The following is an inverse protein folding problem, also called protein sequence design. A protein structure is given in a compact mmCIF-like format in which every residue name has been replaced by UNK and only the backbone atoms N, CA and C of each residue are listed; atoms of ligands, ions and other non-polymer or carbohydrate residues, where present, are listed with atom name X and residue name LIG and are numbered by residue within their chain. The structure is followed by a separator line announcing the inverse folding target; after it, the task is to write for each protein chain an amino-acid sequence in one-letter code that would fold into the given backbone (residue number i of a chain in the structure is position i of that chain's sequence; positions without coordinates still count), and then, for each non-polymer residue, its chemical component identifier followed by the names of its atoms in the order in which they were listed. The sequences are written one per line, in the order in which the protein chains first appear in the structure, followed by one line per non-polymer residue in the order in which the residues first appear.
data_IF_082304268366
#
_entry.id   IF_082304268366
#
_cell.length_a   1.000
_cell.length_b   1.000
_cell.length_c   1.000
_cell.angle_alpha   90.00
_cell.angle_beta   90.00
_cell.angle_gamma   90.00
#
_symmetry.space_group_name_H-M   'P 1'
#
loop_
_entity.id
_entity.type
_entity.pdbx_description
1 polymer ?
#
# COMPACT_ATOMS: atom_id res chain seq x y z
N UNK A 1 14.23 -6.79 -19.27
CA UNK A 1 12.57 -6.11 -18.88
C UNK A 1 11.81 -6.54 -18.46
N UNK A 2 11.83 -6.66 -16.84
CA UNK A 2 10.17 -7.76 -16.33
C UNK A 2 9.29 -7.16 -16.84
N UNK A 3 8.29 -7.67 -18.13
CA UNK A 3 7.38 -6.97 -18.10
C UNK A 3 6.32 -7.22 -16.59
N UNK A 4 5.49 -6.69 -16.50
CA UNK A 4 4.59 -6.23 -15.47
C UNK A 4 3.69 -8.11 -16.44
N UNK A 5 3.53 -8.84 -15.67
CA UNK A 5 3.12 -10.31 -15.62
C UNK A 5 1.59 -9.59 -16.16
N UNK A 6 1.02 -9.81 -18.00
CA UNK A 6 -0.25 -9.32 -18.08
C UNK A 6 -1.34 -9.53 -17.34
N UNK A 7 -2.29 -8.75 -17.36
CA UNK A 7 -3.77 -8.40 -17.11
C UNK A 7 -3.82 -7.48 -15.18
N UNK A 8 -2.94 -6.80 -15.01
CA UNK A 8 -2.98 -6.28 -13.59
C UNK A 8 -3.57 -5.10 -13.95
N UNK A 9 -4.42 -4.69 -12.98
CA UNK A 9 -5.31 -3.45 -13.70
C UNK A 9 -4.72 -2.36 -13.57
N UNK A 10 -4.97 -1.03 -14.99
CA UNK A 10 -4.43 -0.32 -14.95
C UNK A 10 -5.06 0.57 -14.29
N UNK A 11 -4.93 1.41 -12.74
CA UNK A 11 -5.91 2.32 -12.47
C UNK A 11 -6.23 3.58 -12.66
N UNK A 12 -5.60 4.23 -14.09
CA UNK A 12 -5.71 5.16 -15.34
C UNK A 12 -6.81 4.66 -16.04
N UNK A 13 -7.22 3.78 -16.37
CA UNK A 13 -8.50 3.60 -17.15
C UNK A 13 -9.27 4.44 -17.04
N UNK A 14 -10.23 5.22 -17.67
CA UNK A 14 -10.92 6.38 -17.14
C UNK A 14 -12.77 4.82 -16.99
N UNK A 15 -12.23 3.79 -17.67
CA UNK A 15 -13.56 2.94 -17.83
C UNK A 15 -13.97 2.26 -16.60
N UNK A 16 -13.19 2.18 -15.64
CA UNK A 16 -13.31 1.57 -14.61
C UNK A 16 -13.65 2.66 -13.31
N UNK A 17 -14.30 3.68 -13.68
CA UNK A 17 -14.29 4.73 -13.04
C UNK A 17 -15.54 5.71 -13.33
N UNK A 18 -16.23 5.15 -14.73
CA UNK A 18 -16.99 6.03 -14.97
C UNK A 18 -18.34 6.02 -14.19
N UNK A 19 -18.61 5.06 -13.37
CA UNK A 19 -19.94 5.21 -12.50
C UNK A 19 -19.21 5.62 -10.97
N UNK A 20 -18.48 6.58 -11.10
CA UNK A 20 -18.32 7.34 -9.54
C UNK A 20 -16.76 6.54 -9.28
N UNK A 21 -16.22 6.57 -8.81
CA UNK A 21 -14.87 5.79 -7.50
C UNK A 21 -15.45 4.36 -6.85
N UNK A 22 -17.12 4.10 -7.07
CA UNK A 22 -17.93 3.21 -6.08
C UNK A 22 -17.42 2.04 -6.91
N UNK A 23 -16.45 1.12 -6.21
CA UNK A 23 -16.49 -0.86 -5.96
C UNK A 23 -17.82 -0.67 -5.82
N UNK A 24 -18.50 -1.56 -5.86
CA UNK A 24 -19.68 -2.57 -5.56
C UNK A 24 -18.93 -3.53 -4.78
N UNK A 25 -18.87 -3.54 -3.54
CA UNK A 25 -19.00 -4.34 -2.08
C UNK A 25 -20.13 -5.42 -1.55
N UNK A 26 -19.15 -6.40 -1.76
CA UNK A 26 -19.94 -7.74 -0.99
C UNK A 26 -19.71 -7.62 0.49
N UNK A 27 -19.80 -7.21 1.23
CA UNK A 27 -19.48 -6.97 2.26
C UNK A 27 -19.56 -8.33 3.35
N UNK A 28 -18.75 -8.74 3.94
CA UNK A 28 -18.45 -10.16 5.02
C UNK A 28 -18.89 -10.15 5.89
N UNK A 29 -19.14 -9.10 6.65
CA UNK A 29 -20.42 -9.12 7.62
C UNK A 29 -22.06 -8.97 7.22
N UNK A 30 -22.25 -8.51 5.95
CA UNK A 30 -23.53 -9.18 5.53
C UNK A 30 -23.66 -10.66 5.17
N UNK A 31 -22.72 -10.78 4.64
CA UNK A 31 -22.44 -12.39 3.73
C UNK A 31 -22.49 -13.27 5.22
N UNK A 32 -21.60 -12.78 6.51
CA UNK A 32 -21.43 -13.82 7.29
C UNK A 32 -22.72 -13.83 8.65
N UNK A 33 -23.82 -12.81 8.54
CA UNK A 33 -25.18 -12.75 8.66
C UNK A 33 -26.12 -13.20 7.97
N UNK A 34 -26.19 -13.38 6.83
CA UNK A 34 -26.96 -14.04 5.99
C UNK A 34 -27.67 -15.06 6.60
N UNK A 35 -29.21 -15.56 6.36
CA UNK A 35 -29.39 -16.82 7.36
C UNK A 35 -29.91 -17.81 6.78
N UNK A 36 -29.73 -17.43 5.01
CA UNK A 36 -29.79 -18.67 3.78
C UNK A 36 -28.56 -18.66 2.88
N UNK A 37 -27.49 -18.79 3.36
CA UNK A 37 -26.42 -18.96 2.94
C UNK A 37 -26.09 -19.87 1.60
N UNK A 38 -27.10 -20.58 1.33
CA UNK A 38 -26.84 -21.63 0.54
C UNK A 38 -27.14 -20.52 -0.92
N UNK A 39 -28.49 -19.38 -0.43
CA UNK A 39 -28.95 -19.26 -1.54
C UNK A 39 -28.06 -17.82 -2.26
N UNK A 40 -27.34 -17.26 -1.17
CA UNK A 40 -26.23 -16.37 -1.22
C UNK A 40 -25.52 -17.14 -2.14
N UNK A 41 -25.03 -18.02 -1.99
CA UNK A 41 -23.61 -19.05 -2.75
C UNK A 41 -24.33 -19.23 -4.27
N UNK A 42 -25.09 -19.55 -4.60
CA UNK A 42 -26.11 -19.19 -5.54
C UNK A 42 -25.57 -18.42 -6.70
N UNK A 43 -26.40 -17.29 -6.39
CA UNK A 43 -25.94 -15.64 -6.62
C UNK A 43 -24.55 -15.33 -7.28
N UNK A 44 -23.81 -16.13 -5.98
CA UNK A 44 -22.15 -16.00 -5.83
C UNK A 44 -21.79 -16.80 -5.97
N UNK A 45 -21.63 -17.64 -6.97
CA UNK A 45 -20.54 -19.00 -7.30
C UNK A 45 -19.20 -18.91 -6.27
N UNK A 46 -18.67 -17.55 -6.30
CA UNK A 46 -17.07 -17.54 -5.33
C UNK A 46 -17.10 -17.77 -3.72
N UNK A 47 -18.79 -17.83 -3.48
CA UNK A 47 -18.99 -17.33 -2.26
C UNK A 47 -18.89 -19.21 -1.32
N UNK A 48 -18.06 -19.97 -0.59
CA UNK A 48 -18.63 -21.25 -0.37
C UNK A 48 -19.76 -21.10 0.50
N UNK A 49 -20.83 -22.11 0.50
CA UNK A 49 -21.84 -23.01 0.38
C UNK A 49 -22.09 -22.25 2.61
N UNK A 50 -20.84 -22.51 3.28
CA UNK A 50 -21.57 -22.14 4.70
C UNK A 50 -19.93 -22.05 5.39
N UNK A 51 -20.07 -21.85 7.08
CA UNK A 51 -19.34 -21.33 7.66
C UNK A 51 -17.81 -22.60 7.60
N UNK A 52 -18.61 -24.04 7.97
CA UNK A 52 -17.71 -24.77 8.15
C UNK A 52 -16.81 -25.44 7.03
N UNK A 53 -17.16 -25.43 6.00
CA UNK A 53 -16.78 -25.22 4.41
C UNK A 53 -15.82 -23.81 4.01
N UNK A 54 -16.07 -22.83 4.75
CA UNK A 54 -14.99 -21.76 5.20
C UNK A 54 -14.01 -21.85 5.55
N UNK A 55 -14.18 -22.21 7.08
CA UNK A 55 -12.96 -22.68 8.01
C UNK A 55 -12.21 -24.11 7.58
N UNK A 56 -12.73 -24.72 7.25
CA UNK A 56 -11.87 -25.99 6.56
C UNK A 56 -10.78 -25.23 5.36
N UNK A 57 -11.57 -24.59 4.55
CA UNK A 57 -10.56 -23.60 2.98
C UNK A 57 -9.95 -23.18 3.90
N UNK A 58 -9.73 -22.33 5.02
CA UNK A 58 -8.66 -21.21 5.16
C UNK A 58 -7.99 -22.01 5.86
N UNK A 59 -7.74 -23.34 6.38
CA UNK A 59 -6.97 -24.07 7.11
C UNK A 59 -6.10 -24.93 6.21
N UNK A 60 -6.67 -25.25 5.22
CA UNK A 60 -5.70 -26.00 4.27
C UNK A 60 -4.93 -24.79 3.48
N UNK A 61 -5.41 -23.29 3.75
CA UNK A 61 -4.86 -22.32 2.73
C UNK A 61 -3.78 -21.64 3.55
N UNK A 62 -3.52 -21.84 4.65
CA UNK A 62 -2.85 -21.19 5.91
C UNK A 62 -2.08 -19.88 5.32
N UNK A 63 -0.60 -20.13 4.55
CA UNK A 63 0.36 -19.36 3.89
C UNK A 63 -0.45 -18.17 2.97
N UNK A 64 -1.17 -18.69 2.30
CA UNK A 64 -2.18 -17.84 1.13
C UNK A 64 -3.45 -16.48 1.80
N UNK A 65 -4.22 -17.17 2.92
CA UNK A 65 -4.74 -16.76 3.85
C UNK A 65 -3.92 -15.37 4.60
N UNK A 66 -2.82 -15.81 5.22
CA UNK A 66 -2.19 -14.91 5.97
C UNK A 66 -1.46 -14.21 4.97
N UNK A 67 -1.09 -14.21 3.59
CA UNK A 67 -0.32 -13.09 2.75
C UNK A 67 -1.70 -12.07 2.43
N UNK A 68 -2.59 -12.81 1.98
CA UNK A 68 -3.54 -11.85 1.75
C UNK A 68 -4.18 -10.71 2.40
N UNK A 69 -4.29 -11.63 3.59
CA UNK A 69 -4.74 -10.60 5.27
C UNK A 69 -3.72 -9.48 5.82
N UNK A 70 -2.27 -9.82 5.24
CA UNK A 70 -0.82 -9.25 6.15
C UNK A 70 -0.93 -8.19 5.41
N UNK A 71 -1.30 -8.41 3.33
CA UNK A 71 -0.79 -7.83 2.56
C UNK A 71 -1.98 -6.39 2.62
N UNK A 72 -3.48 -6.62 3.13
CA UNK A 72 -4.33 -5.70 3.26
C UNK A 72 -4.23 -5.05 4.62
N UNK A 73 -2.99 -4.85 5.61
CA UNK A 73 -2.40 -4.15 6.33
C UNK A 73 -1.69 -2.98 5.59
N UNK A 74 -0.93 -3.26 4.93
CA UNK A 74 -0.51 -2.48 4.31
C UNK A 74 -1.12 -1.53 3.45
N UNK A 75 -1.62 -2.12 2.23
CA UNK A 75 -2.29 -1.63 1.15
C UNK A 75 -3.82 -1.16 1.39
N UNK A 76 -4.08 -1.53 2.59
CA UNK A 76 -5.54 -1.05 2.88
C UNK A 76 -6.76 -2.07 1.70
N UNK A 77 -6.94 -1.22 0.39
CA UNK A 77 -7.67 -1.48 -0.35
C UNK A 77 -6.66 -1.42 -1.61
N UNK A 78 -6.74 -2.73 -2.38
CA UNK A 78 -5.91 -3.56 -3.65
C UNK A 78 -6.54 -4.68 -4.58
N UNK A 79 -6.43 -4.51 -5.54
CA UNK A 79 -6.94 -6.03 -6.13
C UNK A 79 -6.08 -7.13 -6.10
N UNK A 80 -6.75 -8.11 -6.45
CA UNK A 80 -6.56 -9.29 -5.93
C UNK A 80 -5.56 -9.76 -7.63
N UNK A 81 -5.15 -8.94 -8.76
CA UNK A 81 -4.45 -9.55 -9.60
C UNK A 81 -2.91 -8.23 -9.05
N UNK A 82 -3.27 -7.66 -8.36
CA UNK A 82 -1.88 -6.52 -7.89
C UNK A 82 -1.58 -7.37 -7.07
N UNK A 83 -2.32 -8.11 -6.25
CA UNK A 83 -1.55 -9.09 -5.08
C UNK A 83 -0.75 -10.04 -5.45
N UNK A 84 -1.27 -10.66 -6.44
CA UNK A 84 -0.72 -11.87 -7.78
C UNK A 84 0.67 -11.63 -7.98
N UNK A 85 0.03 -10.01 -8.72
CA UNK A 85 1.49 -9.48 -9.21
C UNK A 85 3.24 -9.66 -9.04
N UNK A 86 3.31 -9.21 -7.27
CA UNK A 86 4.43 -8.92 -6.54
C UNK A 86 3.99 -8.54 -5.25
N UNK A 87 2.63 -7.91 -4.78
CA UNK A 87 2.31 -7.16 -3.94
C UNK A 87 2.03 -8.16 -2.49
N UNK A 88 1.90 -9.11 -2.56
CA UNK A 88 1.31 -10.47 -1.54
C UNK A 88 2.93 -11.36 -1.44
N UNK A 89 3.07 -11.21 -0.78
CA UNK A 89 4.67 -11.85 0.31
C UNK A 89 4.96 -13.27 0.07
N UNK A 90 3.55 -14.11 -0.50
CA UNK A 90 3.38 -15.43 -0.95
C UNK A 90 2.75 -15.63 -2.07
N UNK A 91 2.76 -17.05 -2.73
CA UNK A 91 1.32 -17.14 -3.73
C UNK A 91 0.38 -17.13 -3.30
N UNK A 92 -0.39 -16.30 -4.24
CA UNK A 92 -2.08 -16.58 -3.85
C UNK A 92 -2.90 -17.32 -5.00
N UNK A 93 -3.59 -17.70 -4.72
CA UNK A 93 -4.41 -18.51 -5.66
C UNK A 93 -5.37 -17.26 -6.41
N UNK A 94 -5.72 -17.74 -8.10
CA UNK A 94 -6.41 -16.61 -8.58
C UNK A 94 -7.85 -16.36 -8.20
N UNK A 95 -8.23 -15.44 -8.40
CA UNK A 95 -9.65 -15.19 -7.82
C UNK A 95 -10.40 -16.00 -8.98
N UNK A 96 -11.59 -17.39 -8.86
CA UNK A 96 -12.28 -17.54 -9.55
C UNK A 96 -13.65 -17.09 -9.47
N UNK A 97 -14.46 -16.52 -10.15
CA UNK A 97 -15.85 -15.97 -10.14
C UNK A 97 -16.86 -17.00 -10.07
N UNK A 98 -16.22 -18.32 -10.51
CA UNK A 98 -17.75 -19.42 -11.13
C UNK A 98 -17.57 -20.42 -9.51
N UNK A 99 -16.10 -20.30 -9.13
CA UNK A 99 -15.87 -21.52 -8.17
C UNK A 99 -15.65 -21.36 -6.44
N UNK A 100 -16.30 -21.66 -5.75
CA UNK A 100 -15.70 -21.95 -4.18
C UNK A 100 -14.75 -21.62 -4.17
N UNK A 101 -14.24 -20.27 -3.25
CA UNK A 101 -12.25 -20.29 -3.64
C UNK A 101 -12.19 -19.32 -2.05
N UNK A 102 -10.68 -19.37 -1.73
CA UNK A 102 -10.35 -18.57 -0.79
C UNK A 102 -10.66 -17.38 0.00
N UNK A 103 -11.19 -16.40 -1.09
CA UNK A 103 -11.65 -15.06 -1.05
C UNK A 103 -13.00 -14.97 -0.36
N UNK A 104 -13.91 -15.62 -1.31
CA UNK A 104 -14.87 -16.20 -0.80
C UNK A 104 -15.38 -17.11 0.59
N UNK A 105 -14.78 -17.60 1.17
CA UNK A 105 -14.26 -18.25 2.49
C UNK A 105 -13.76 -17.51 3.52
N UNK A 106 -12.90 -16.36 3.25
CA UNK A 106 -12.58 -14.98 4.02
C UNK A 106 -13.97 -13.96 3.88
N UNK A 107 -14.45 -14.06 2.85
CA UNK A 107 -15.51 -13.16 3.08
C UNK A 107 -16.84 -13.22 3.94
N UNK A 108 -16.95 -14.85 3.42
CA UNK A 108 -18.29 -15.59 4.16
C UNK A 108 -18.18 -15.57 6.08
N UNK A 109 -16.76 -15.36 6.52
CA UNK A 109 -15.77 -15.71 7.93
C UNK A 109 -16.17 -13.91 8.22
N UNK A 110 -16.35 -13.07 7.16
CA UNK A 110 -16.57 -11.55 7.52
C UNK A 110 -15.02 -11.13 7.82
N UNK A 111 -13.82 -11.83 7.87
CA UNK A 111 -12.03 -11.75 7.32
C UNK A 111 -12.54 -10.41 6.58
N UNK A 112 -12.80 -10.41 5.11
CA UNK A 112 -12.60 -9.26 4.24
C UNK A 112 -14.32 -8.95 3.59
N UNK A 113 -13.87 -8.02 2.52
CA UNK A 113 -15.12 -7.67 1.89
C UNK A 113 -14.39 -7.92 0.45
N UNK A 114 -14.90 -8.27 -0.42
CA UNK A 114 -15.06 -8.23 -2.03
C UNK A 114 -15.53 -7.40 -2.80
N UNK A 115 -14.61 -6.59 -3.53
CA UNK A 115 -15.30 -5.25 -4.48
C UNK A 115 -15.60 -5.63 -5.79
N UNK A 116 -16.53 -5.10 -6.67
CA UNK A 116 -16.28 -5.79 -8.00
C UNK A 116 -16.63 -4.06 -8.91
N UNK A 117 -15.92 -4.19 -9.70
CA UNK A 117 -16.82 -3.13 -10.59
C UNK A 117 -17.98 -3.46 -11.19
N UNK A 118 -19.15 -2.29 -11.00
CA UNK A 118 -20.73 -2.60 -11.43
C UNK A 118 -20.43 -2.99 -12.93
N UNK A 119 -19.55 -2.37 -13.63
CA UNK A 119 -19.85 -2.96 -15.03
C UNK A 119 -19.80 -4.00 -15.63
N UNK A 120 -18.82 -4.82 -14.68
CA UNK A 120 -17.82 -6.09 -14.76
C UNK A 120 -19.58 -7.35 -14.92
N UNK A 121 -20.43 -6.17 -14.05
CA UNK A 121 -21.77 -6.96 -13.87
C UNK A 121 -22.43 -7.24 -15.05
N UNK A 122 -22.48 -6.55 -15.91
CA UNK A 122 -23.39 -6.32 -16.99
C UNK A 122 -22.63 -6.41 -18.15
N UNK A 123 -21.58 -6.25 -18.47
CA UNK A 123 -20.58 -6.51 -19.56
C UNK A 123 -20.20 -8.25 -19.30
N UNK A 124 -20.26 -9.20 -20.11
CA UNK A 124 -19.40 -10.44 -19.78
C UNK A 124 -17.61 -9.84 -20.30
N UNK A 125 -17.25 -9.39 -19.17
CA UNK A 125 -15.39 -8.89 -19.55
C UNK A 125 -14.73 -10.08 -19.25
N UNK A 126 -13.86 -10.63 -19.66
CA UNK A 126 -13.07 -11.87 -19.46
C UNK A 126 -12.48 -11.80 -18.33
N UNK A 127 -11.75 -10.81 -17.38
CA UNK A 127 -11.25 -10.94 -16.22
C UNK A 127 -12.07 -9.89 -15.53
N UNK A 128 -12.72 -10.44 -14.17
CA UNK A 128 -13.27 -9.47 -13.25
C UNK A 128 -12.17 -8.82 -12.71
N UNK A 129 -11.65 -7.61 -12.66
CA UNK A 129 -10.96 -6.76 -11.47
C UNK A 129 -11.60 -7.20 -9.94
N UNK A 130 -10.86 -7.74 -8.97
CA UNK A 130 -11.77 -7.67 -7.31
C UNK A 130 -10.72 -7.51 -6.32
N UNK A 131 -11.65 -6.15 -6.00
CA UNK A 131 -10.73 -5.26 -4.85
C UNK A 131 -10.91 -5.96 -3.45
N UNK A 132 -10.20 -5.93 -2.65
CA UNK A 132 -10.42 -6.95 -1.22
C UNK A 132 -10.10 -5.54 -0.80
N UNK A 133 -10.80 -5.70 0.56
CA UNK A 133 -10.30 -4.96 1.75
C UNK A 133 -10.52 -5.71 2.94
N UNK A 134 -10.00 -5.32 4.19
CA UNK A 134 -10.63 -6.02 5.68
C UNK A 134 -11.84 -5.60 5.81
N UNK A 135 -12.52 -6.74 6.53
CA UNK A 135 -14.02 -7.06 7.17
C UNK A 135 -13.53 -5.78 7.74
N UNK A 136 -15.23 -5.41 7.95
CA UNK A 136 -15.75 -3.87 8.56
C UNK A 136 -16.20 -4.66 10.20
N UNK A 137 -16.53 -5.54 10.18
CA UNK A 137 -16.48 -5.60 11.92
C UNK A 137 -15.41 -6.22 12.41
N UNK A 138 -14.90 -5.70 13.42
CA UNK A 138 -13.84 -6.20 13.96
C UNK A 138 -13.40 -7.62 14.57
N UNK A 139 -14.95 -7.61 15.39
CA UNK A 139 -15.29 -8.85 16.05
C UNK A 139 -15.28 -10.46 15.39
N UNK A 140 -16.06 -10.14 14.18
CA UNK A 140 -15.82 -11.24 13.28
C UNK A 140 -14.29 -11.61 12.50
N UNK A 141 -13.51 -10.59 12.23
CA UNK A 141 -12.42 -10.54 11.95
C UNK A 141 -11.67 -11.58 13.27
N UNK A 142 -11.62 -11.32 14.41
CA UNK A 142 -11.59 -12.15 15.51
C UNK A 142 -11.49 -13.20 15.56
N UNK A 143 -13.15 -13.67 14.92
CA UNK A 143 -13.66 -14.68 15.40
C UNK A 143 -13.21 -15.63 14.10
N UNK A 144 -13.10 -15.41 13.05
CA UNK A 144 -11.90 -15.81 12.01
C UNK A 144 -10.61 -16.18 12.06
N UNK A 145 -9.55 -15.12 12.86
CA UNK A 145 -8.55 -15.24 13.28
C UNK A 145 -7.91 -16.61 14.53
N UNK A 146 -9.41 -16.38 15.04
CA UNK A 146 -8.76 -17.56 16.13
C UNK A 146 -9.02 -18.80 15.55
N UNK A 147 -10.10 -18.80 14.57
CA UNK A 147 -10.51 -20.28 13.87
C UNK A 147 -9.05 -20.91 12.83
N UNK A 148 -8.39 -19.88 12.35
CA UNK A 148 -7.84 -19.86 12.02
C UNK A 148 -6.17 -20.16 11.93
N UNK A 149 -6.22 -19.90 13.86
CA UNK A 149 -5.30 -20.59 14.59
C UNK A 149 -3.81 -19.46 13.84
N UNK A 150 -3.87 -18.52 13.36
CA UNK A 150 -3.04 -17.22 12.33
C UNK A 150 -2.06 -17.23 14.20
N UNK A 151 -0.84 -16.50 13.12
CA UNK A 151 0.02 -15.72 13.62
C UNK A 151 -0.57 -14.97 14.95
N UNK A 152 0.18 -14.90 15.91
CA UNK A 152 -0.35 -13.65 17.54
C UNK A 152 -0.35 -12.37 16.93
N UNK A 153 0.29 -11.64 16.25
CA UNK A 153 0.40 -10.08 15.61
C UNK A 153 0.03 -9.92 14.40
N UNK A 154 -0.47 -10.84 13.23
CA UNK A 154 -1.48 -10.97 12.74
C UNK A 154 -3.29 -10.57 13.02
N UNK A 155 -3.27 -11.71 13.83
CA UNK A 155 -4.33 -11.39 14.91
C UNK A 155 -5.04 -9.99 16.14
N UNK A 156 -3.84 -9.58 16.59
CA UNK A 156 -4.27 -8.43 17.04
C UNK A 156 -4.20 -6.80 16.32
N UNK A 157 -3.12 -7.22 14.95
CA UNK A 157 -3.27 -6.36 14.19
C UNK A 157 -5.00 -6.06 13.22
N UNK A 158 -5.46 -7.19 12.70
CA UNK A 158 -6.67 -6.90 12.03
C UNK A 158 -7.90 -6.70 13.14
N UNK A 159 -8.10 -7.54 14.35
CA UNK A 159 -8.40 -7.90 14.94
C UNK A 159 -8.99 -6.22 16.02
N UNK A 160 -7.89 -6.17 16.35
CA UNK A 160 -7.63 -4.81 17.62
C UNK A 160 -6.83 -3.24 17.16
N UNK A 161 -6.50 -3.51 15.48
CA UNK A 161 -5.62 -2.67 14.75
C UNK A 161 -6.50 -1.13 14.98
N UNK A 162 -6.08 -0.36 14.71
CA UNK A 162 -6.72 1.03 13.98
C UNK A 162 -7.13 0.63 12.24
N UNK A 163 -6.73 0.13 11.61
CA UNK A 163 -6.44 -0.39 10.65
C UNK A 163 -7.95 -0.72 10.54
N UNK A 164 -9.13 0.49 9.57
CA UNK A 164 -10.55 0.34 8.82
C UNK A 164 -10.22 0.02 7.60
N UNK A 165 -11.62 -0.37 7.03
CA UNK A 165 -11.42 -1.06 5.63
C UNK A 165 -12.46 0.51 5.01
N UNK A 166 -11.19 0.98 4.13
CA UNK A 166 -11.29 2.41 3.68
C UNK A 166 -12.31 2.07 2.16
N UNK A 167 -13.34 1.85 2.02
CA UNK A 167 -14.20 1.74 0.98
C UNK A 167 -13.85 2.97 -0.04
N UNK A 168 -14.45 3.78 0.76
CA UNK A 168 -14.80 5.38 0.22
C UNK A 168 -13.29 5.70 -0.45
N UNK A 169 -12.33 5.44 -0.61
CA UNK A 169 -10.56 5.31 -0.69
C UNK A 169 -10.27 4.30 -2.04
N UNK A 170 -10.82 3.22 -2.31
CA UNK A 170 -10.70 2.19 -3.68
C UNK A 170 -9.77 2.66 -4.63
N UNK A 171 -10.50 4.08 -5.04
CA UNK A 171 -9.45 4.38 -6.62
C UNK A 171 -8.13 4.81 -5.85
N UNK A 172 -8.27 5.68 -5.05
CA UNK A 172 -6.71 6.32 -4.50
C UNK A 172 -5.54 5.12 -4.49
N UNK A 173 -6.10 4.48 -3.58
CA UNK A 173 -5.42 2.86 -2.78
C UNK A 173 -5.12 2.10 -3.91
N UNK A 174 -6.31 1.84 -4.99
CA UNK A 174 -5.52 1.23 -6.36
C UNK A 174 -4.66 1.63 -7.13
N UNK A 175 -4.68 3.18 -6.96
CA UNK A 175 -3.22 3.83 -7.81
C UNK A 175 -2.37 3.54 -6.73
N UNK A 176 -2.03 3.86 -5.64
CA UNK A 176 -0.93 3.50 -4.41
C UNK A 176 -0.21 2.25 -4.55
N UNK A 177 -1.62 1.18 -4.51
CA UNK A 177 -0.93 -0.12 -4.67
C UNK A 177 0.04 -0.42 -6.11
N UNK A 178 -0.71 -0.22 -7.18
CA UNK A 178 0.16 -0.28 -8.41
C UNK A 178 1.31 0.58 -8.67
N UNK A 179 1.58 1.72 -8.26
CA UNK A 179 3.02 2.45 -7.90
C UNK A 179 4.32 1.57 -7.50
N UNK A 180 3.07 0.99 -5.86
CA UNK A 180 3.96 0.59 -5.01
C UNK A 180 4.32 -1.21 -5.79
N UNK A 181 3.51 -1.91 -6.80
CA UNK A 181 3.92 -3.15 -7.34
C UNK A 181 5.11 -2.77 -8.41
N UNK A 182 4.89 -1.46 -9.04
CA UNK A 182 5.93 -1.06 -9.75
C UNK A 182 7.43 -0.56 -9.09
N UNK A 183 6.90 -0.46 -8.21
CA UNK A 183 8.44 -0.02 -7.46
C UNK A 183 8.89 -1.41 -6.88
N UNK A 184 8.18 -2.41 -6.56
CA UNK A 184 8.48 -3.69 -6.29
C UNK A 184 9.64 -4.37 -7.11
N UNK A 185 8.78 -4.37 -8.26
CA UNK A 185 9.87 -5.01 -9.07
C UNK A 185 10.81 -4.18 -9.64
N UNK A 186 11.29 -2.90 -9.73
CA UNK A 186 12.41 -2.32 -10.02
C UNK A 186 13.77 -2.91 -9.05
N UNK A 187 14.47 -2.77 -10.08
CA UNK A 187 16.02 -3.43 -9.62
C UNK A 187 16.42 -2.99 -8.41
N UNK A 188 16.46 -1.49 -8.44
CA UNK A 188 17.42 -0.56 -7.18
C UNK A 188 16.24 -0.74 -6.21
N UNK A 189 15.14 -1.37 -5.99
CA UNK A 189 13.95 -1.20 -5.19
C UNK A 189 14.15 -2.48 -3.77
N UNK A 190 14.62 -2.62 -2.69
CA UNK A 190 14.59 -3.65 -1.47
C UNK A 190 13.43 -3.77 -1.47
N UNK A 191 12.58 -2.94 -0.43
CA UNK A 191 10.88 -2.94 0.07
C UNK A 191 10.44 -1.82 -0.17
N UNK A 192 9.36 -2.14 -0.38
CA UNK A 192 7.78 -0.92 -0.89
C UNK A 192 6.88 -1.68 0.39
N UNK A 193 6.15 -0.90 1.67
CA UNK A 193 4.72 -1.02 2.21
C UNK A 193 4.38 0.11 1.65
N UNK A 194 2.78 0.10 1.40
CA UNK A 194 1.88 0.99 1.26
C UNK A 194 1.64 1.66 3.05
N UNK A 195 0.51 2.44 2.80
CA UNK A 195 -0.17 3.22 3.52
C UNK A 195 -0.20 2.94 5.39
N UNK A 196 -0.23 1.39 5.44
CA UNK A 196 -0.17 0.62 6.38
C UNK A 196 1.17 0.99 7.31
N UNK A 197 2.19 1.66 6.11
CA UNK A 197 3.79 1.76 6.82
C UNK A 197 3.95 2.85 6.43
N UNK A 198 3.33 4.03 6.34
CA UNK A 198 3.22 5.13 5.90
C UNK A 198 3.53 6.31 6.77
N UNK A 199 3.17 6.03 8.46
CA UNK A 199 3.07 6.71 8.93
C UNK A 199 4.40 7.71 9.39
N UNK A 200 4.54 8.97 9.00
CA UNK A 200 5.61 9.88 9.57
C UNK A 200 6.63 9.38 10.71
N UNK A 201 5.51 9.08 11.70
CA UNK A 201 6.10 8.75 13.28
C UNK A 201 6.69 7.42 13.71
N UNK A 202 6.41 6.46 12.17
CA UNK A 202 6.79 4.89 12.07
C UNK A 202 8.30 5.07 10.90
N UNK A 203 8.38 5.98 10.39
CA UNK A 203 9.53 6.68 9.88
C UNK A 203 10.73 7.22 10.69
N UNK A 204 10.06 8.12 11.91
CA UNK A 204 10.67 8.87 12.64
C UNK A 204 10.32 9.86 13.83
N UNK A 205 10.08 9.04 15.05
CA UNK A 205 8.73 9.42 16.07
C UNK A 205 10.05 10.53 16.94
N UNK A 206 11.04 10.45 16.69
CA UNK A 206 11.50 11.68 17.29
C UNK A 206 11.71 13.32 16.28
N UNK A 207 11.80 13.22 15.32
CA UNK A 207 11.36 14.32 13.62
C UNK A 207 9.83 14.72 14.13
N UNK A 208 8.66 13.55 14.48
CA UNK A 208 8.04 14.39 14.50
C UNK A 208 7.28 14.71 15.97
N UNK A 209 7.91 14.48 17.00
CA UNK A 209 8.29 15.12 18.45
C UNK A 209 8.76 16.22 18.47
N UNK A 210 9.62 16.42 17.94
CA UNK A 210 10.96 17.61 17.96
C UNK A 210 10.31 18.55 17.20
N UNK A 211 9.98 18.06 15.60
CA UNK A 211 9.41 19.28 14.24
C UNK A 211 8.15 19.83 14.53
N UNK A 212 7.57 19.76 15.34
CA UNK A 212 5.80 19.77 15.67
C UNK A 212 5.29 18.96 14.25
N UNK A 213 5.37 18.25 13.63
CA UNK A 213 4.41 17.49 12.22
C UNK A 213 3.26 16.62 13.34
N UNK A 214 2.39 16.45 12.62
CA UNK A 214 1.14 16.40 13.56
C UNK A 214 1.26 14.35 12.97
N UNK A 215 1.36 13.51 13.80
CA UNK A 215 1.24 12.67 14.25
C UNK A 215 0.68 11.80 13.55
N UNK A 216 -0.51 11.74 12.76
CA UNK A 216 -1.74 11.50 11.87
C UNK A 216 -0.88 11.35 10.98
N UNK A 217 0.34 12.24 9.96
CA UNK A 217 0.33 12.15 8.82
C UNK A 217 0.74 10.73 8.44
N UNK A 218 0.82 10.88 7.42
CA UNK A 218 1.59 9.39 6.81
C UNK A 218 1.53 9.71 4.89
N UNK A 219 2.06 8.99 4.33
CA UNK A 219 2.62 8.70 2.96
C UNK A 219 1.55 7.82 2.55
N UNK A 220 1.20 7.55 1.16
CA UNK A 220 0.66 6.95 0.52
C UNK A 220 1.18 5.46 0.22
N UNK A 221 3.30 5.72 0.34
CA UNK A 221 3.22 4.85 -0.10
C UNK A 221 4.57 4.44 0.53
N UNK A 222 5.76 3.64 1.11
CA UNK A 222 7.07 3.86 1.36
C UNK A 222 8.11 2.90 1.05
N UNK A 223 9.34 3.30 0.20
CA UNK A 223 10.09 2.26 -0.68
C UNK A 223 11.28 2.78 0.00
N UNK A 224 12.42 1.31 0.51
CA UNK A 224 13.78 1.36 0.86
C UNK A 224 14.55 1.24 -0.45
N UNK A 225 15.45 2.12 -1.08
CA UNK A 225 15.73 1.55 -2.35
C UNK A 225 17.51 0.81 -1.88
N UNK A 226 18.16 0.30 -3.18
CA UNK A 226 19.41 -0.52 -2.38
C UNK A 226 20.88 0.45 -1.84
N UNK A 227 20.43 1.70 -2.35
CA UNK A 227 21.06 2.81 -1.51
C UNK A 227 20.97 3.08 -0.48
N UNK A 228 20.21 2.16 0.37
CA UNK A 228 19.54 3.12 1.45
C UNK A 228 19.03 4.45 1.81
N UNK A 229 18.07 5.27 0.35
CA UNK A 229 17.56 5.89 0.50
C UNK A 229 16.48 5.53 0.46
N UNK A 230 15.30 6.26 1.51
CA UNK A 230 14.11 6.15 1.57
C UNK A 230 13.56 6.82 1.10
N UNK A 231 12.35 6.30 0.12
CA UNK A 231 11.63 7.08 -0.93
C UNK A 231 9.71 6.77 -0.59
N UNK A 232 9.39 8.50 0.15
CA UNK A 232 7.94 8.35 0.20
C UNK A 232 7.19 8.79 -0.98
N UNK A 233 5.79 8.16 -1.71
CA UNK A 233 5.49 9.08 -2.95
C UNK A 233 3.72 9.71 -2.50
N UNK A 234 3.00 10.05 -2.53
CA UNK A 234 2.22 10.85 -2.07
C UNK A 234 0.95 10.85 -3.42
N UNK A 235 0.09 10.25 -3.30
CA UNK A 235 -0.95 10.06 -4.24
C UNK A 235 -1.59 11.30 -4.20
N UNK A 236 -1.72 11.77 -5.79
CA UNK A 236 -2.79 12.97 -5.23
C UNK A 236 -3.73 13.26 -6.71
N UNK A 237 -5.03 13.37 -6.09
CA UNK A 237 -6.10 13.89 -7.42
C UNK A 237 -6.00 15.27 -7.67
N UNK A 238 -6.08 16.25 -6.10
CA UNK A 238 -6.43 17.54 -6.21
C UNK A 238 -5.67 17.86 -4.97
N UNK A 239 -5.32 19.13 -5.01
CA UNK A 239 -4.84 19.81 -3.76
C UNK A 239 -5.41 20.38 -3.11
N UNK A 240 -6.51 19.66 -2.39
CA UNK A 240 -6.77 19.88 -1.35
C UNK A 240 -6.22 19.30 0.06
N UNK A 241 -5.84 20.17 1.05
CA UNK A 241 -5.43 19.98 2.39
C UNK A 241 -3.83 19.74 1.71
N UNK A 242 -3.27 20.31 0.69
CA UNK A 242 -1.89 20.02 0.21
C UNK A 242 -0.93 20.63 1.06
N UNK A 243 -1.31 21.81 1.62
CA UNK A 243 -0.75 22.93 2.60
C UNK A 243 -0.30 22.39 3.31
N UNK A 244 -0.98 21.67 4.59
CA UNK A 244 -0.90 20.98 5.36
C UNK A 244 0.12 19.99 5.50
N UNK A 245 0.13 18.96 4.47
CA UNK A 245 0.94 17.64 4.20
C UNK A 245 2.36 18.14 3.70
N UNK A 246 2.73 19.27 2.68
CA UNK A 246 3.37 19.84 2.63
C UNK A 246 4.62 20.36 3.62
N UNK A 247 3.64 21.14 4.57
CA UNK A 247 4.30 21.52 6.01
C UNK A 247 5.17 20.30 6.32
N UNK A 248 4.14 19.34 7.11
CA UNK A 248 4.70 18.22 8.15
C UNK A 248 5.97 17.40 6.78
N UNK A 249 5.65 17.75 5.76
CA UNK A 249 6.33 17.06 4.91
C UNK A 249 8.35 17.58 4.73
N UNK A 250 8.13 19.07 4.70
CA UNK A 250 9.03 20.09 4.69
C UNK A 250 9.77 20.30 6.04
N UNK A 251 9.06 19.99 7.04
CA UNK A 251 9.93 19.19 8.21
C UNK A 251 10.52 18.30 8.54
N UNK A 252 9.48 17.33 8.31
CA UNK A 252 10.45 15.83 8.39
C UNK A 252 11.52 15.92 7.29
N UNK A 253 11.88 16.46 6.16
CA UNK A 253 12.71 16.46 5.52
C UNK A 253 14.07 17.53 6.07
N UNK A 254 13.11 18.32 6.67
CA UNK A 254 14.52 19.35 7.09
C UNK A 254 14.94 19.06 8.27
N UNK A 255 14.28 17.77 9.15
CA UNK A 255 15.36 17.11 10.33
C UNK A 255 16.60 16.55 10.26
N UNK A 256 17.80 17.13 10.65
CA UNK A 256 19.15 16.70 10.55
C UNK A 256 19.28 15.11 10.28
N UNK A 257 18.78 14.33 10.97
CA UNK A 257 18.88 12.54 11.12
C UNK A 257 18.17 12.14 9.63
N UNK A 258 17.13 12.72 9.35
CA UNK A 258 16.17 12.50 8.07
C UNK A 258 17.30 12.71 6.52
N UNK A 259 18.07 13.81 6.76
CA UNK A 259 18.75 14.58 5.83
C UNK A 259 19.81 13.82 5.62
N UNK A 260 20.88 13.32 6.68
CA UNK A 260 21.72 12.22 6.74
C UNK A 260 21.52 10.50 5.84
N UNK A 261 19.92 10.41 6.09
CA UNK A 261 19.31 9.37 5.70
C UNK A 261 19.12 8.77 4.24
N UNK A 262 18.70 10.14 3.80
CA UNK A 262 18.71 10.54 2.44
C UNK A 262 16.88 10.19 1.55
N UNK A 263 16.25 10.68 2.87
CA UNK A 263 14.71 10.55 2.75
C UNK A 263 14.33 11.18 1.61
N UNK A 264 13.63 11.33 0.60
CA UNK A 264 12.65 11.63 -0.82
C UNK A 264 11.23 11.95 -0.31
N UNK A 265 10.44 13.25 -0.72
CA UNK A 265 9.14 12.45 -0.63
C UNK A 265 8.75 13.28 -1.91
N UNK A 266 8.08 12.72 -3.18
CA UNK A 266 7.74 12.84 -4.48
C UNK A 266 5.74 12.71 -4.07
N UNK A 267 5.32 14.18 -4.69
CA UNK A 267 3.93 13.71 -4.97
C UNK A 267 3.61 13.37 -7.03
N UNK A 268 2.51 12.53 -7.18
CA UNK A 268 2.49 11.86 -8.01
C UNK A 268 0.53 12.07 -8.71
N UNK A 269 0.67 12.85 -9.07
CA UNK A 269 -0.49 13.71 -9.30
C UNK A 269 -1.30 12.75 -10.36
N UNK A 270 -2.35 12.53 -10.07
CA UNK A 270 -3.64 11.57 -10.65
C UNK A 270 -4.62 12.61 -11.53
N UNK A 271 -5.05 11.96 -12.37
CA UNK A 271 -6.22 13.08 -13.07
C UNK A 271 -7.58 12.94 -12.02
N UNK A 272 -8.27 13.81 -11.71
CA UNK A 272 -9.24 14.48 -11.12
C UNK A 272 -10.15 13.68 -11.84
N UNK A 273 -11.10 12.97 -10.93
CA UNK A 273 -12.38 12.37 -11.46
C UNK A 273 -13.42 12.79 -12.10
N UNK A 274 -13.58 13.98 -11.63
CA UNK A 274 -14.61 14.85 -12.01
C UNK A 274 -14.51 15.75 -13.63
N UNK A 275 -13.03 16.24 -13.68
CA UNK A 275 -12.83 17.05 -14.93
C UNK A 275 -11.92 16.34 -15.86
N UNK A 276 -11.28 14.93 -15.38
CA UNK A 276 -10.25 14.34 -16.09
C UNK A 276 -9.25 14.84 -16.25
N UNK A 277 -8.71 15.96 -15.44
CA UNK A 277 -6.96 16.86 -15.62
C UNK A 277 -6.66 17.09 -14.44
N UNK A 278 -5.25 16.54 -14.46
CA UNK A 278 -4.37 16.71 -13.48
C UNK A 278 -4.54 18.22 -13.01
N UNK A 279 -4.30 17.91 -11.25
CA UNK A 279 -4.33 19.34 -10.62
C UNK A 279 -3.31 19.81 -10.86
N UNK A 280 -3.28 21.44 -10.77
CA UNK A 280 -2.67 22.61 -10.98
C UNK A 280 -1.60 22.60 -10.23
N UNK A 281 -0.49 22.66 -10.76
CA UNK A 281 1.03 22.97 -9.95
C UNK A 281 1.26 24.03 -9.43
N UNK A 282 0.82 25.27 -9.99
CA UNK A 282 1.16 26.47 -9.19
C UNK A 282 0.94 26.53 -8.33
N UNK A 283 -0.48 26.35 -7.28
CA UNK A 283 -0.52 26.41 -5.71
C UNK A 283 0.58 25.42 -5.17
N UNK A 284 0.89 24.90 -5.51
CA UNK A 284 1.75 23.96 -5.03
C UNK A 284 3.34 24.77 -4.70
N UNK A 285 3.81 25.06 -5.88
CA UNK A 285 4.81 25.95 -6.02
C UNK A 285 4.93 27.77 -4.88
N UNK A 286 3.57 28.00 -4.93
CA UNK A 286 3.67 29.19 -4.24
C UNK A 286 3.29 28.95 -2.87
N UNK A 287 2.71 28.04 -2.17
CA UNK A 287 2.67 27.55 -0.75
C UNK A 287 4.38 27.06 -0.54
N UNK A 288 4.87 26.47 -1.45
CA UNK A 288 6.08 25.84 -1.49
C UNK A 288 7.32 27.20 -0.82
N UNK A 289 6.72 27.74 -1.79
CA UNK A 289 7.86 28.94 -1.36
C UNK A 289 7.54 30.08 0.38
N UNK A 290 6.56 29.66 1.24
CA UNK A 290 6.54 30.21 2.70
C UNK A 290 6.73 29.35 3.33
N UNK A 291 7.23 27.79 3.45
CA UNK A 291 8.05 27.15 4.21
C UNK A 291 9.80 27.27 4.45
N UNK A 292 9.88 27.61 5.40
CA UNK A 292 11.46 28.24 5.34
C UNK A 292 12.20 26.98 5.59
N UNK A 293 11.58 25.91 6.11
CA UNK A 293 12.37 24.54 5.70
C UNK A 293 12.48 23.80 4.33
N UNK A 294 12.22 24.66 3.26
CA UNK A 294 12.64 24.31 1.91
C UNK A 294 13.84 24.52 1.69
N UNK A 295 14.60 25.31 1.83
CA UNK A 295 15.99 25.79 1.77
C UNK A 295 17.16 25.25 2.97
N UNK A 296 16.31 24.25 3.77
CA UNK A 296 17.21 23.43 4.80
C UNK A 296 17.78 22.38 4.08
N UNK A 297 19.19 22.41 4.38
CA UNK A 297 19.98 20.92 4.22
C UNK A 297 20.49 21.12 2.75
N UNK A 298 21.54 19.78 2.12
CA UNK A 298 22.38 20.03 1.63
C UNK A 298 22.37 18.48 0.70
N UNK A 299 21.38 18.36 -0.48
CA UNK A 299 20.56 18.84 -1.15
C UNK A 299 19.76 19.58 0.01
N UNK A 300 18.88 20.31 -0.50
CA UNK A 300 17.88 21.26 0.18
C UNK A 300 16.41 20.54 0.67
N UNK A 301 15.53 20.81 1.52
CA UNK A 301 14.48 20.27 0.87
C UNK A 301 13.21 20.17 0.04
N UNK A 302 13.74 21.57 -0.60
CA UNK A 302 13.39 21.77 -2.12
C UNK A 302 13.70 20.92 -3.33
N UNK A 303 14.83 20.56 -3.12
CA UNK A 303 15.55 19.57 -4.13
C UNK A 303 15.07 18.01 -4.20
N UNK A 304 15.10 17.53 -2.52
CA UNK A 304 14.17 16.48 -2.10
C UNK A 304 13.14 15.60 -2.37
N UNK A 305 12.11 16.52 -2.68
CA UNK A 305 10.80 16.95 -2.56
C UNK A 305 10.78 17.12 -4.21
N UNK A 306 9.69 17.06 -4.97
CA UNK A 306 8.78 17.36 -6.13
C UNK A 306 7.54 16.55 -6.44
N UNK A 307 7.36 16.94 -7.44
CA UNK A 307 6.12 16.32 -8.05
C UNK A 307 6.19 15.77 -9.64
N UNK A 308 5.76 14.53 -10.12
CA UNK A 308 5.16 14.14 -11.31
C UNK A 308 3.82 13.90 -11.27
N UNK A 309 3.68 13.71 -12.78
CA UNK A 309 2.42 12.92 -13.39
C UNK A 309 2.23 11.98 -13.82
N UNK A 310 1.35 10.79 -13.35
CA UNK A 310 0.84 9.51 -13.62
C UNK A 310 1.39 9.08 -14.90
N UNK A 311 0.90 10.09 -16.34
CA UNK A 311 1.40 9.45 -17.91
C UNK A 311 2.97 10.03 -17.76
N UNK A 312 3.86 10.56 -17.22
CA UNK A 312 5.00 10.53 -16.88
C UNK A 312 5.50 8.85 -16.66
N UNK A 313 5.10 8.67 -15.71
CA UNK A 313 5.55 7.55 -14.96
C UNK A 313 4.89 6.08 -15.68
N UNK A 314 3.28 6.04 -15.93
CA UNK A 314 2.95 5.18 -16.83
C UNK A 314 2.27 5.18 -17.94
N UNK A 315 2.69 4.04 -18.59
CA UNK A 315 2.02 4.17 -20.46
C UNK A 315 0.50 3.84 -19.86
N UNK A 316 -0.55 3.96 -21.10
CA UNK A 316 -1.69 3.57 -21.30
C UNK A 316 -2.46 2.21 -21.00
N UNK A 317 -1.47 1.39 -21.19
CA UNK A 317 -1.31 0.36 -20.75
C UNK A 317 -0.97 -0.53 -18.67
N UNK A 318 -0.79 0.60 -17.95
CA UNK A 318 -0.44 0.92 -16.70
C UNK A 318 1.09 0.28 -16.55
N UNK A 319 1.99 -0.25 -17.74
CA UNK A 319 3.07 -0.69 -17.36
C UNK A 319 3.80 0.94 -17.63
N UNK A 320 5.81 0.60 -17.02
CA UNK A 320 5.97 1.59 -16.51
C UNK A 320 6.72 2.43 -17.45
N UNK A 321 6.66 3.60 -18.01
CA UNK A 321 7.56 4.55 -19.13
C UNK A 321 9.14 4.25 -18.64
N UNK A 322 10.26 4.73 -19.41
CA UNK A 322 11.32 5.13 -19.63
C UNK A 322 11.34 6.12 -18.29
N UNK A 323 10.59 6.71 -17.97
CA UNK A 323 10.86 8.28 -17.17
C UNK A 323 9.62 7.69 -15.44
N UNK A 324 9.67 6.21 -15.62
CA UNK A 324 9.56 5.79 -14.02
C UNK A 324 10.50 6.18 -13.30
N UNK A 325 9.96 6.83 -11.75
CA UNK A 325 10.36 7.54 -10.66
C UNK A 325 11.68 9.47 -11.35
N UNK A 326 11.40 9.68 -12.45
CA UNK A 326 11.92 10.86 -12.17
C UNK A 326 10.26 11.29 -12.22
N UNK A 327 11.37 12.86 -11.51
CA UNK A 327 10.10 14.16 -10.52
C UNK A 327 10.86 15.39 -11.31
N UNK A 328 9.70 16.62 -10.93
CA UNK A 328 10.18 17.36 -11.33
C UNK A 328 10.48 17.99 -9.75
N UNK A 329 11.82 18.73 -9.25
CA UNK A 329 11.57 19.58 -7.92
C UNK A 329 11.30 20.51 -7.97
N UNK A 330 10.68 21.10 -6.46
CA UNK A 330 10.29 22.51 -5.99
C UNK A 330 11.53 23.11 -6.34
N UNK A 331 12.78 23.65 -7.20
CA UNK A 331 13.60 24.01 -7.95
C UNK A 331 13.83 24.49 -8.76
N UNK A 332 12.62 23.34 -9.93
CA UNK A 332 12.11 23.43 -11.19
C UNK A 332 13.08 22.61 -12.03
N UNK A 333 13.89 21.34 -11.49
CA UNK A 333 15.07 20.74 -12.15
C UNK A 333 14.45 19.69 -12.06
N UNK A 334 14.40 18.36 -13.56
CA UNK A 334 14.31 17.26 -13.68
C UNK A 334 15.68 16.57 -12.48
N UNK A 335 14.85 15.52 -11.61
CA UNK A 335 15.47 14.56 -11.03
C UNK A 335 15.02 13.03 -11.13
N UNK A 336 15.94 12.26 -10.46
CA UNK A 336 15.18 10.57 -10.41
C UNK A 336 15.22 10.23 -9.14
N UNK A 337 14.21 9.39 -8.59
CA UNK A 337 14.25 8.60 -7.39
C UNK A 337 15.42 8.29 -6.70
N UNK A 338 15.47 7.67 -7.97
CA UNK A 338 16.73 6.63 -8.25
C UNK A 338 18.54 6.81 -8.93
N UNK A 339 18.88 7.80 -8.81
CA UNK A 339 19.81 9.05 -8.65
C UNK A 339 21.16 8.30 -7.80
N UNK A 340 21.93 8.29 -7.82
CA UNK A 340 23.01 7.26 -7.31
C UNK A 340 23.65 8.42 -6.77
N UNK A 341 23.63 9.64 -6.90
CA UNK A 341 23.86 10.83 -6.23
C UNK A 341 23.30 11.04 -4.80
N UNK A 342 22.76 10.68 -4.62
CA UNK A 342 21.26 10.54 -3.34
C UNK A 342 22.54 9.75 -2.61
N UNK A 343 23.33 8.52 -2.60
CA UNK A 343 24.34 8.13 -1.92
C UNK A 343 25.06 8.97 -1.56
N UNK A 344 25.88 9.96 -1.96
CA UNK A 344 26.76 11.11 -1.78
C UNK A 344 26.35 11.91 -0.04
N UNK A 345 24.69 11.77 -0.01
CA UNK A 345 24.10 12.97 0.94
C UNK A 345 23.77 11.62 2.59
N UNK A 346 24.53 10.56 2.30
CA UNK A 346 24.05 9.83 3.24
C UNK A 346 25.40 8.63 3.70
N UNK A 347 26.11 9.46 4.20
CA UNK A 347 27.92 8.88 4.38
C UNK A 347 27.80 7.82 5.43
N UNK A 348 26.51 7.62 6.06
CA UNK A 348 26.92 6.57 7.01
C UNK A 348 25.58 5.66 7.65
N UNK A 349 25.07 5.16 6.31
CA UNK A 349 23.58 4.22 6.82
C UNK A 349 23.97 3.33 7.53
N UNK A 350 23.49 2.94 8.34
CA UNK A 350 22.92 1.70 9.05
C UNK A 350 23.18 0.51 8.43
N UNK A 351 23.82 -0.46 8.94
CA UNK A 351 23.80 -1.60 7.52
C UNK A 351 22.47 -2.12 7.59
N UNK A 352 22.10 -2.75 6.54
CA UNK A 352 21.05 -3.22 5.86
C UNK A 352 20.42 -4.40 6.40
N UNK A 353 21.67 -4.73 7.67
CA UNK A 353 20.51 -6.11 8.13
C UNK A 353 19.74 -5.44 9.27
N UNK A 354 20.01 -4.23 9.92
CA UNK A 354 18.93 -3.84 10.53
C UNK A 354 17.77 -2.82 10.00
N UNK A 355 17.77 -2.81 8.76
CA UNK A 355 16.94 -2.31 7.63
C UNK A 355 15.71 -3.44 7.17
N UNK A 356 16.68 -5.19 6.93
CA UNK A 356 16.02 -6.56 6.73
C UNK A 356 14.70 -6.47 7.90
N UNK A 357 15.03 -6.14 8.97
CA UNK A 357 13.94 -6.04 10.27
C UNK A 357 13.24 -4.66 10.35
N UNK A 358 13.46 -4.16 9.81
CA UNK A 358 12.83 -2.10 9.77
C UNK A 358 11.34 -2.72 9.67
N UNK A 359 10.63 -3.23 8.95
CA UNK A 359 8.77 -3.09 9.01
C UNK A 359 8.39 -3.71 9.61
N UNK A 360 9.37 -4.88 10.41
CA UNK A 360 8.82 -5.88 12.02
C UNK A 360 9.18 -4.98 12.70
N UNK A 361 10.08 -4.34 13.35
CA UNK A 361 10.41 -3.43 14.11
C UNK A 361 9.75 -2.08 14.37
N UNK A 362 9.52 -1.24 13.24
CA UNK A 362 8.98 -0.29 13.06
C UNK A 362 7.19 -0.69 13.71
N UNK A 363 6.65 -2.00 13.42
CA UNK A 363 5.10 -2.44 13.48
C UNK A 363 5.11 -2.83 14.74
N UNK A 364 6.30 -3.23 15.50
CA UNK A 364 6.21 -3.81 16.88
C UNK A 364 6.28 -2.12 17.75
N UNK A 365 6.96 -1.35 17.41
CA UNK A 365 7.73 -0.14 18.52
C UNK A 365 6.33 0.43 18.01
N UNK A 366 5.81 0.56 16.89
CA UNK A 366 4.46 1.57 16.92
C UNK A 366 3.04 1.36 17.59
N UNK A 367 3.31 -0.18 17.91
CA UNK A 367 2.28 -0.80 18.79
C UNK A 367 2.10 -0.98 20.09
N UNK A 368 3.46 -1.18 20.29
CA UNK A 368 3.58 -0.84 21.99
C UNK A 368 3.55 0.44 22.57
N UNK A 369 4.34 1.75 21.41
CA UNK A 369 4.24 3.31 21.89
C UNK A 369 2.39 3.52 21.66
N UNK A 370 1.89 3.30 20.61
CA UNK A 370 0.68 3.51 20.39
C UNK A 370 -0.72 3.21 21.09
N UNK A 371 -0.40 1.93 20.97
CA UNK A 371 -1.45 0.84 21.85
C UNK A 371 -0.82 0.30 23.14
N UNK A 372 -0.06 0.55 23.65
CA UNK A 372 0.52 0.05 24.96
C UNK A 372 0.61 -1.27 24.75
N UNK A 373 0.87 -1.95 24.05
CA UNK A 373 0.57 -3.90 23.74
C UNK A 373 2.22 -4.22 24.49
N UNK A 374 2.21 -5.36 24.66
CA UNK A 374 2.86 -6.63 24.80
C UNK A 374 3.62 -7.02 23.54
N UNK A 375 4.37 -6.53 22.91
CA UNK A 375 4.62 -7.11 21.62
C UNK A 375 5.69 -8.32 21.66
N UNK A 376 6.40 -8.52 22.91
CA UNK A 376 6.99 -8.81 23.09
C UNK A 376 7.37 -10.90 22.99
N UNK A 377 5.88 -11.14 22.67
CA UNK A 377 6.10 -12.90 22.21
C UNK A 377 5.73 -12.88 20.65
N UNK A 378 5.52 -11.70 19.97
CA UNK A 378 5.24 -11.46 18.67
C UNK A 378 6.34 -12.17 18.14
N UNK A 379 6.24 -12.93 16.81
CA UNK A 379 7.43 -14.09 16.21
C UNK A 379 7.52 -13.45 14.39
N UNK A 380 8.13 -13.13 13.89
CA UNK A 380 7.88 -13.25 12.36
C UNK A 380 7.78 -14.64 11.47
N UNK A 381 6.63 -15.21 11.09
CA UNK A 381 6.88 -16.36 10.51
C UNK A 381 7.26 -17.01 9.55
N UNK A 382 7.55 -17.82 9.24
CA UNK A 382 8.71 -18.38 8.72
C UNK A 382 8.29 -17.47 6.93
N UNK A 383 6.71 -17.91 6.58
CA UNK A 383 6.66 -17.20 5.22
C UNK A 383 7.16 -15.62 4.76
N UNK A 384 7.68 -14.88 5.99
CA UNK A 384 8.46 -13.80 5.84
C UNK A 384 9.55 -13.48 5.88
N UNK A 385 10.47 -14.95 6.22
CA UNK A 385 11.66 -14.55 6.34
C UNK A 385 12.61 -13.69 5.33
N UNK A 386 11.75 -14.04 4.17
CA UNK A 386 12.37 -12.69 3.10
C UNK A 386 11.99 -12.28 2.49
N UNK A 387 10.57 -11.54 3.57
CA UNK A 387 10.16 -10.27 3.04
C UNK A 387 9.19 -9.88 4.08
N UNK A 388 9.09 -8.69 4.48
CA UNK A 388 8.04 -8.24 5.28
C UNK A 388 6.76 -7.68 5.42
N UNK A 389 5.84 -8.01 6.39
CA UNK A 389 4.33 -7.49 6.09
C UNK A 389 4.08 -7.06 5.30
N UNK A 390 3.42 -7.06 4.37
CA UNK A 390 3.16 -5.63 3.45
C UNK A 390 4.16 -5.26 2.59
N UNK A 391 5.53 -5.54 3.20
CA UNK A 391 6.62 -4.96 2.64
C UNK A 391 6.72 -6.34 1.44
N UNK A 392 7.79 -5.33 0.36
CA UNK A 392 7.53 -6.58 -1.04
C UNK A 392 8.59 -5.90 -1.43
N UNK A 393 9.64 -7.16 -1.91
CA UNK A 393 10.71 -6.39 -2.73
C UNK A 393 11.85 -7.50 -2.19
N UNK A 394 11.87 -8.07 -0.80
CA UNK A 394 13.10 -8.92 -1.02
C UNK A 394 12.78 -10.68 -1.13
N UNK A 395 13.13 -10.97 -2.35
CA UNK A 395 13.14 -11.95 -2.76
C UNK A 395 14.65 -11.98 -3.29
N UNK A 396 14.89 -13.26 -2.20
CA UNK A 396 16.32 -14.28 -1.14
C UNK A 396 17.19 -14.53 -3.02
N UNK A 397 16.39 -14.02 -3.91
CA UNK A 397 17.30 -15.21 -5.13
C UNK A 397 17.25 -13.90 -6.50
N UNK A 398 17.73 -12.62 -5.81
CA UNK A 398 17.70 -11.94 -7.52
C UNK A 398 19.12 -12.39 -7.86
N UNK A 399 19.28 -13.10 -8.70
CA UNK A 399 20.25 -13.64 -9.35
C UNK A 399 20.66 -12.42 -9.79
N UNK A 400 22.03 -12.08 -9.75
CA UNK A 400 22.54 -10.87 -10.44
C UNK A 400 23.36 -11.35 -11.28
N UNK A 401 22.17 -10.73 -12.91
CA UNK A 401 22.53 -11.21 -13.85
C UNK A 401 22.83 -10.02 -14.65
#
# INVERSE_FOLDING_TARGET
MVQLVGNVINPDDDALWLMGSDVEWVRGDYVQAFQRPGLLAQDNPWLVPNRLFAETMIRANKEAVTAILGSLISWRVCTADQLQAGLAVAPIPEFDRYEPNIYGALCRLGAINVGFNPRERFEHITIPHVWLSVGYKKKLVAQTLKTFNGDQWLRDMLANGKLTSVHIHARHNTYAAHVGLALTQHSNVQLTGGDGWGALADIDAQAVAESGIDKNCSTDLVSLLDNNVLTCVEVQSSTMNMEKKMKNWSRMLAYSPMQRRGLLCVWLFIRNQKDHKYPGITPILERASLFDEMMVGTPTVAQRTGYAYWDEWFNSDGTRTEHFGEYMDLTQNKRSIFDPHWNSYTPHTQPLHVLNNWGWQVMRDTIRREWGWDVSTWTLPDAYRGGFYGFTGLQADKEVV
#
